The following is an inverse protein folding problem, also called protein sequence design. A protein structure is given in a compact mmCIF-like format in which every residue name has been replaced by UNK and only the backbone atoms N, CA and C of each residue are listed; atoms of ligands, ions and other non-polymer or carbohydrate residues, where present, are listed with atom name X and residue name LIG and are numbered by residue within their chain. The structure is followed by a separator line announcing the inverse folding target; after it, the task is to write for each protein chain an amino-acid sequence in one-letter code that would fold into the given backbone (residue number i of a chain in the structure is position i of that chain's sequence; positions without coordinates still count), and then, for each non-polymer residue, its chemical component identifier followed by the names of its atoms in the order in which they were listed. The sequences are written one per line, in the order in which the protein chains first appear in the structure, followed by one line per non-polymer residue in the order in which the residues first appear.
data_IF_216723792645
#
_entry.id   IF_216723792645
#
_cell.length_a   1.000
_cell.length_b   1.000
_cell.length_c   1.000
_cell.angle_alpha   90.00
_cell.angle_beta   90.00
_cell.angle_gamma   90.00
#
_symmetry.space_group_name_H-M   'P 1'
#
loop_
_entity.id
_entity.type
_entity.pdbx_description
1 polymer ?
#
# COMPACT_ATOMS: atom_id res chain seq x y z
N UNK A 1 -15.26 -4.31 -10.54
CA UNK A 1 -14.44 -3.25 -11.42
C UNK A 1 -13.90 -2.25 -10.88
N UNK A 2 -12.75 -2.15 -10.41
CA UNK A 2 -11.79 -0.31 -10.63
C UNK A 2 -10.87 -0.46 -10.39
N UNK A 3 -10.11 -0.24 -10.95
CA UNK A 3 -8.58 -0.36 -11.08
C UNK A 3 -7.80 1.40 -10.10
N UNK A 4 -7.69 0.63 -8.70
CA UNK A 4 -6.57 1.70 -8.25
C UNK A 4 -5.83 1.63 -8.47
N UNK A 5 -5.20 3.04 -8.87
CA UNK A 5 -3.82 3.05 -9.37
C UNK A 5 -2.64 3.30 -7.86
N UNK A 6 -2.41 2.41 -7.29
CA UNK A 6 -1.24 2.09 -6.61
C UNK A 6 0.38 1.90 -6.54
N UNK A 7 0.67 3.31 -7.12
CA UNK A 7 2.15 2.93 -7.35
C UNK A 7 3.15 3.55 -6.30
N UNK A 8 3.92 2.58 -6.14
CA UNK A 8 4.77 2.11 -4.94
C UNK A 8 6.37 2.34 -5.15
N UNK A 9 6.35 2.66 -6.22
CA UNK A 9 8.37 2.37 -6.82
C UNK A 9 9.00 4.08 -6.85
N UNK A 10 10.17 4.48 -5.44
CA UNK A 10 10.90 5.59 -5.86
C UNK A 10 11.92 4.79 -6.10
N UNK A 11 12.32 6.42 -7.32
CA UNK A 11 13.06 6.82 -8.33
C UNK A 11 12.15 6.98 -9.87
N UNK A 12 10.80 6.96 -9.34
CA UNK A 12 9.92 7.50 -10.82
C UNK A 12 9.81 6.37 -11.31
N UNK A 13 9.98 4.60 -10.82
CA UNK A 13 9.52 3.67 -11.27
C UNK A 13 8.16 3.57 -11.15
N UNK A 14 7.11 2.71 -12.10
CA UNK A 14 5.99 2.80 -11.42
C UNK A 14 5.81 0.72 -10.95
N UNK A 15 5.23 0.35 -9.63
CA UNK A 15 4.80 -0.74 -9.15
C UNK A 15 3.37 -1.19 -9.55
N UNK A 16 2.85 -1.81 -10.14
CA UNK A 16 1.46 -2.17 -10.08
C UNK A 16 1.38 -3.48 -9.54
N UNK A 17 0.94 -3.79 -7.86
CA UNK A 17 0.58 -4.80 -7.04
C UNK A 17 -0.84 -5.18 -7.39
N UNK A 18 -1.13 -6.30 -7.23
CA UNK A 18 -2.29 -7.09 -7.25
C UNK A 18 -2.55 -8.09 -6.19
N UNK A 19 -3.31 -7.97 -5.06
CA UNK A 19 -3.48 -8.93 -3.81
C UNK A 19 -4.72 -8.77 -3.77
N UNK A 20 -5.30 -10.11 -3.10
CA UNK A 20 -6.08 -10.28 -2.97
C UNK A 20 -6.48 -10.40 -1.44
N UNK A 21 -7.44 -9.59 -0.89
CA UNK A 21 -7.26 -9.58 0.95
C UNK A 21 -9.05 -10.29 1.10
N UNK A 22 -8.86 -11.93 1.30
CA UNK A 22 -9.83 -12.44 1.85
C UNK A 22 -10.04 -13.33 3.48
N UNK A 23 -10.66 -13.22 4.01
CA UNK A 23 -10.34 -14.07 5.12
C UNK A 23 -10.29 -12.97 6.78
N UNK A 24 -9.82 -11.54 6.47
CA UNK A 24 -9.75 -10.24 7.28
C UNK A 24 -10.14 -9.12 7.09
N UNK A 25 -11.48 -8.63 7.72
CA UNK A 25 -12.06 -7.37 6.99
C UNK A 25 -12.15 -6.49 8.58
N UNK A 26 -10.67 -6.31 8.26
CA UNK A 26 -9.79 -4.41 8.99
C UNK A 26 -9.00 -4.08 8.57
N UNK A 27 -8.54 -3.08 9.35
CA UNK A 27 -8.06 -2.08 8.70
C UNK A 27 -6.29 -2.62 8.25
N UNK A 28 -5.75 -2.20 7.41
CA UNK A 28 -4.96 -2.85 6.58
C UNK A 28 -3.43 -1.67 6.42
N UNK A 29 -2.23 -1.88 6.63
CA UNK A 29 -1.47 -0.43 6.88
C UNK A 29 -0.25 -0.66 5.59
N UNK A 30 -0.54 0.28 4.75
CA UNK A 30 0.81 0.10 3.82
C UNK A 30 1.78 0.91 3.94
N UNK A 31 2.97 0.40 3.95
CA UNK A 31 4.03 1.42 3.99
C UNK A 31 5.74 0.91 3.31
N UNK A 32 6.26 1.85 3.58
CA UNK A 32 7.64 1.17 3.02
C UNK A 32 8.66 0.37 3.81
N UNK A 33 9.13 -0.77 3.03
CA UNK A 33 9.53 -1.69 4.68
C UNK A 33 10.75 -0.78 4.77
N UNK A 34 11.15 0.39 4.45
CA UNK A 34 12.24 1.02 4.95
C UNK A 34 11.62 1.85 5.79
N UNK A 35 12.20 1.68 7.11
CA UNK A 35 11.56 2.42 8.70
C UNK A 35 11.64 3.33 8.76
N UNK A 36 12.93 4.01 8.55
CA UNK A 36 13.25 5.35 8.23
C UNK A 36 12.57 6.21 7.38
N UNK A 37 11.82 5.65 6.28
CA UNK A 37 10.88 6.66 4.98
C UNK A 37 9.64 6.18 5.82
N UNK A 38 9.48 5.35 6.54
CA UNK A 38 8.10 4.88 7.41
C UNK A 38 7.74 5.86 8.64
N UNK A 39 9.10 6.35 9.33
CA UNK A 39 9.24 7.51 10.27
C UNK A 39 9.08 8.31 9.67
N UNK A 40 9.14 8.70 8.08
CA UNK A 40 8.78 10.72 7.61
C UNK A 40 7.53 10.81 6.98
N UNK A 41 6.73 9.42 7.18
CA UNK A 41 5.28 9.14 6.87
C UNK A 41 4.89 8.74 5.63
N UNK A 42 5.86 8.03 5.04
CA UNK A 42 5.37 6.94 4.08
C UNK A 42 4.74 5.51 4.63
N UNK A 43 3.48 6.24 4.96
CA UNK A 43 2.37 5.03 5.58
C UNK A 43 1.02 5.24 5.31
N UNK A 44 -0.13 4.53 4.81
CA UNK A 44 -1.22 4.48 4.40
C UNK A 44 -1.98 3.62 4.96
N UNK A 45 -3.00 3.71 5.31
CA UNK A 45 -4.38 3.09 6.16
C UNK A 45 -5.56 2.93 4.70
N UNK A 46 -5.97 1.25 4.35
CA UNK A 46 -7.15 1.06 3.85
C UNK A 46 -8.05 0.04 4.34
N UNK A 47 -9.32 0.13 4.32
CA UNK A 47 -9.99 -0.55 4.51
C UNK A 47 -10.59 -1.47 4.04
N UNK A 48 -10.61 -3.31 4.16
CA UNK A 48 -11.37 -4.30 3.78
C UNK A 48 -12.57 -4.11 4.49
N UNK A 49 -13.80 -4.02 3.21
CA UNK A 49 -15.33 -4.04 3.31
C UNK A 49 -15.73 -5.23 2.14
#
# INVERSE_FOLDING_TARGET
MGTGRAGCGGDGSLARSFTRLDGYRSRCMFHCHNIEHEGMGMMANFDVI
#
